data_IF_312005970590
#
_entry.id   IF_312005970590
#
_cell.length_a   1.000
_cell.length_b   1.000
_cell.length_c   1.000
_cell.angle_alpha   90.00
_cell.angle_beta   90.00
_cell.angle_gamma   90.00
#
_symmetry.space_group_name_H-M   'P 1'
#
loop_
_entity.id
_entity.type
_entity.pdbx_description
1 polymer ?
#
# COMPACT_ATOMS: atom_id res chain seq x y z
N UNK A 1 -2.20 -19.99 20.10
CA UNK A 1 -2.65 -20.22 18.78
C UNK A 1 -3.03 -19.01 18.58
N UNK A 2 -4.44 -18.33 18.75
CA UNK A 2 -4.18 -16.73 18.48
C UNK A 2 -3.45 -15.82 17.79
N UNK A 3 -2.15 -15.79 17.68
CA UNK A 3 -1.33 -15.05 17.07
C UNK A 3 -1.06 -15.05 15.94
N UNK A 4 0.00 -16.63 15.66
CA UNK A 4 -0.63 -16.74 14.27
C UNK A 4 -1.84 -17.21 13.51
N UNK A 5 -2.99 -17.25 14.03
CA UNK A 5 -4.04 -17.46 12.76
C UNK A 5 -4.02 -16.22 12.47
N UNK A 6 -4.26 -14.77 13.51
CA UNK A 6 -4.20 -13.43 12.59
C UNK A 6 -3.22 -12.84 11.96
N UNK A 7 -1.95 -13.36 11.75
CA UNK A 7 -0.51 -13.27 11.92
C UNK A 7 -0.94 -13.72 9.83
N UNK A 8 -1.18 -15.22 9.87
CA UNK A 8 -1.63 -15.99 8.13
C UNK A 8 -2.61 -15.23 7.85
N UNK A 9 -4.04 -14.95 8.16
CA UNK A 9 -5.20 -14.36 8.24
C UNK A 9 -4.94 -12.93 7.48
N UNK A 10 -3.51 -12.32 7.73
CA UNK A 10 -3.43 -10.53 7.05
C UNK A 10 -2.66 -10.91 6.56
N UNK A 11 -1.69 -11.71 6.39
CA UNK A 11 -0.91 -12.24 5.22
C UNK A 11 -1.58 -12.72 3.98
N UNK A 12 -2.79 -13.75 4.49
CA UNK A 12 -3.35 -14.18 3.18
C UNK A 12 -4.68 -13.18 2.87
N UNK A 13 -4.69 -12.04 3.92
CA UNK A 13 -5.63 -10.80 3.23
C UNK A 13 -5.06 -9.98 2.42
N UNK A 14 -3.44 -9.69 2.89
CA UNK A 14 -2.41 -8.58 1.78
C UNK A 14 -2.46 -9.34 0.52
N UNK A 15 -2.10 -10.99 0.50
CA UNK A 15 -2.17 -11.86 -0.40
C UNK A 15 -3.78 -11.54 -1.53
N UNK A 16 -4.74 -12.12 -0.95
CA UNK A 16 -6.08 -12.06 -1.75
C UNK A 16 -6.34 -10.90 -2.27
N UNK A 17 -6.02 -10.17 -1.12
CA UNK A 17 -6.22 -8.03 -1.80
C UNK A 17 -5.07 -8.23 -2.98
N UNK A 18 -3.81 -8.42 -2.99
CA UNK A 18 -2.51 -8.32 -4.16
C UNK A 18 -3.30 -8.83 -5.72
N UNK A 19 -3.62 -10.24 -4.92
CA UNK A 19 -4.20 -11.37 -6.16
C UNK A 19 -5.55 -10.95 -6.54
N UNK A 20 -6.78 -10.81 -5.98
CA UNK A 20 -7.69 -10.63 -6.55
C UNK A 20 -7.99 -9.64 -7.53
N UNK A 21 -7.07 -8.57 -7.45
CA UNK A 21 -6.79 -7.90 -8.30
C UNK A 21 -5.47 -7.53 -9.15
N UNK A 22 -4.63 -9.03 -9.99
CA UNK A 22 -3.98 -9.73 -10.67
C UNK A 22 -5.15 -10.37 -11.54
N UNK A 23 -6.22 -11.05 -11.14
CA UNK A 23 -7.21 -11.26 -11.66
C UNK A 23 -8.46 -9.96 -12.15
N UNK A 24 -8.46 -8.76 -12.13
CA UNK A 24 -8.93 -7.80 -12.35
C UNK A 24 -8.08 -6.94 -13.53
N UNK A 25 -6.83 -6.88 -13.84
CA UNK A 25 -6.19 -6.02 -14.91
C UNK A 25 -6.52 -7.19 -16.17
N UNK A 26 -6.97 -7.10 -16.97
CA UNK A 26 -7.31 -7.23 -18.53
C UNK A 26 -5.46 -7.07 -18.97
N UNK A 27 -5.37 -8.06 -19.26
CA UNK A 27 -4.08 -8.14 -20.35
C UNK A 27 -4.50 -8.36 -21.67
N UNK A 28 -5.09 -7.87 -22.26
CA UNK A 28 -5.35 -7.83 -23.93
C UNK A 28 -4.54 -7.20 -24.03
N UNK A 29 -3.79 -8.40 -24.81
CA UNK A 29 -2.77 -8.22 -25.78
C UNK A 29 -3.27 -7.85 -26.83
N UNK A 30 -2.94 -6.42 -27.43
CA UNK A 30 -3.22 -6.27 -28.97
C UNK A 30 -1.70 -6.83 -29.64
N UNK A 31 -1.98 -8.55 -30.33
CA UNK A 31 -1.30 -8.78 -31.32
C UNK A 31 -1.83 -7.79 -32.79
N UNK A 32 -0.30 -7.21 -32.88
CA UNK A 32 -0.10 -6.48 -33.45
C UNK A 32 1.24 -5.50 -33.92
N UNK A 33 2.36 -6.49 -34.52
CA UNK A 33 3.58 -5.52 -34.18
C UNK A 33 4.28 -4.76 -33.79
N UNK A 34 3.63 -3.86 -32.69
CA UNK A 34 4.15 -2.82 -31.90
C UNK A 34 4.11 -2.90 -30.58
N UNK A 35 5.12 -3.13 -29.47
CA UNK A 35 5.15 -3.06 -28.02
C UNK A 35 4.50 -1.12 -28.23
N UNK A 36 3.52 -1.25 -28.24
CA UNK A 36 2.89 0.01 -27.57
C UNK A 36 1.96 -0.84 -26.31
N UNK A 37 2.55 -0.87 -24.95
CA UNK A 37 2.13 -0.99 -23.55
C UNK A 37 0.24 -0.34 -24.19
N UNK A 38 -0.52 -1.15 -24.00
CA UNK A 38 -2.03 -0.53 -24.01
C UNK A 38 -2.26 -0.20 -22.43
N UNK A 39 -1.47 1.21 -22.10
CA UNK A 39 -2.00 1.60 -20.64
C UNK A 39 -3.06 2.63 -21.12
N UNK A 40 -3.67 2.90 -22.30
CA UNK A 40 -4.79 3.24 -22.56
C UNK A 40 -6.31 2.73 -22.09
N UNK A 41 -6.64 1.79 -21.03
CA UNK A 41 -7.94 1.54 -21.33
C UNK A 41 -8.27 1.16 -19.58
N UNK A 42 -7.22 1.16 -18.78
CA UNK A 42 -7.48 0.14 -17.79
C UNK A 42 -6.91 1.18 -16.42
N UNK A 43 -7.05 1.77 -15.77
CA UNK A 43 -7.24 2.43 -14.31
C UNK A 43 -5.98 1.43 -13.29
N UNK A 44 -4.55 2.23 -12.95
CA UNK A 44 -3.73 1.01 -12.43
C UNK A 44 -4.68 0.91 -11.30
N UNK A 45 -5.15 0.27 -10.75
CA UNK A 45 -5.89 0.03 -9.67
C UNK A 45 -5.13 0.24 -7.85
N UNK A 46 -4.18 0.49 -7.96
CA UNK A 46 -2.84 0.59 -6.65
C UNK A 46 -1.89 1.87 -6.74
N UNK A 47 -1.18 2.11 -6.02
CA UNK A 47 -0.36 3.39 -6.22
C UNK A 47 1.04 2.84 -6.77
N UNK A 48 1.39 3.99 -7.16
CA UNK A 48 3.39 3.51 -7.66
C UNK A 48 3.78 2.66 -7.05
N UNK A 49 4.01 2.38 -5.64
CA UNK A 49 4.66 1.33 -4.72
C UNK A 49 4.15 -0.16 -5.40
N UNK A 50 3.08 -0.54 -6.03
CA UNK A 50 2.91 -1.69 -6.46
C UNK A 50 2.98 -2.23 -8.15
N UNK A 51 2.94 -0.76 -8.76
CA UNK A 51 2.40 -0.72 -10.34
C UNK A 51 3.87 -0.79 -10.64
N UNK A 52 4.92 0.07 -9.74
CA UNK A 52 6.56 -0.20 -10.63
C UNK A 52 7.38 -1.22 -10.45
N UNK A 53 7.22 -1.99 -9.28
CA UNK A 53 8.02 -3.35 -9.10
C UNK A 53 7.37 -4.64 -10.41
N UNK A 54 6.07 -4.15 -10.29
CA UNK A 54 5.04 -4.87 -11.20
C UNK A 54 5.87 -4.73 -12.76
N UNK A 55 5.52 -3.51 -13.20
CA UNK A 55 6.06 -3.41 -14.33
C UNK A 55 7.46 -3.71 -14.90
N UNK A 56 8.27 -3.33 -13.68
CA UNK A 56 9.89 -4.04 -13.82
C UNK A 56 9.93 -5.42 -13.70
N UNK A 57 9.05 -6.24 -13.18
CA UNK A 57 9.50 -7.66 -13.53
C UNK A 57 8.96 -7.92 -14.43
N UNK A 58 8.18 -7.75 -15.09
CA UNK A 58 7.38 -7.81 -16.49
C UNK A 58 8.36 -7.49 -17.72
N UNK A 59 8.50 -6.22 -17.39
CA UNK A 59 10.12 -6.08 -18.61
C UNK A 59 10.78 -6.79 -18.23
N UNK A 60 11.35 -7.45 -17.73
CA UNK A 60 12.56 -8.73 -16.95
C UNK A 60 11.96 -10.12 -17.29
N UNK A 61 11.09 -9.87 -17.86
CA UNK A 61 10.16 -11.79 -18.26
C UNK A 61 9.61 -11.90 -16.39
N UNK A 62 9.82 -11.75 -15.86
CA UNK A 62 9.40 -12.50 -14.52
C UNK A 62 7.80 -12.33 -13.95
N UNK A 63 7.21 -13.55 -13.59
CA UNK A 63 5.85 -13.73 -13.17
C UNK A 63 5.06 -12.47 -12.07
N UNK A 64 4.36 -11.85 -12.43
CA UNK A 64 3.20 -11.15 -11.62
C UNK A 64 3.08 -11.83 -10.35
N UNK A 65 2.80 -12.68 -10.09
CA UNK A 65 2.71 -13.25 -9.29
C UNK A 65 3.92 -13.26 -7.76
N UNK A 66 5.00 -12.92 -8.03
CA UNK A 66 6.04 -12.16 -7.13
C UNK A 66 5.81 -10.98 -6.82
N UNK A 67 5.03 -10.25 -7.50
CA UNK A 67 4.57 -8.78 -6.76
C UNK A 67 3.75 -8.82 -5.79
N UNK A 68 2.90 -9.97 -5.23
CA UNK A 68 1.79 -10.32 -3.82
C UNK A 68 2.64 -10.26 -3.06
N UNK A 69 3.77 -11.56 -3.27
CA UNK A 69 4.43 -12.77 -2.58
C UNK A 69 5.52 -11.57 -2.14
N UNK A 70 6.38 -10.51 -2.75
CA UNK A 70 7.27 -9.72 -2.30
C UNK A 70 6.63 -8.85 -1.18
N UNK A 71 5.44 -8.35 -1.36
CA UNK A 71 4.81 -7.50 -0.83
C UNK A 71 4.21 -8.42 0.91
N UNK A 72 3.74 -9.62 0.88
CA UNK A 72 3.81 -10.29 1.60
C UNK A 72 4.87 -10.65 2.54
N UNK A 73 5.67 -10.61 1.77
CA UNK A 73 7.12 -10.77 2.71
C UNK A 73 7.61 -9.31 3.23
N UNK A 74 7.28 -8.25 2.20
CA UNK A 74 7.43 -7.13 3.31
C UNK A 74 6.43 -6.96 4.23
N UNK A 75 5.80 -7.08 4.76
CA UNK A 75 4.41 -7.03 5.81
C UNK A 75 4.88 -7.71 6.29
N UNK A 76 5.69 -8.91 6.35
CA UNK A 76 6.45 -9.54 7.25
C UNK A 76 7.43 -9.50 8.28
N UNK A 77 8.27 -8.42 7.43
CA UNK A 77 9.68 -8.06 7.53
C UNK A 77 8.96 -6.62 8.90
N UNK A 78 8.07 -5.83 8.61
CA UNK A 78 7.67 -5.01 9.08
C UNK A 78 7.07 -5.24 10.24
N UNK A 79 5.97 -6.82 10.55
CA UNK A 79 5.13 -6.90 11.69
C UNK A 79 6.69 -7.66 12.57
N UNK A 80 8.06 -8.15 12.05
CA UNK A 80 8.71 -9.00 12.67
C UNK A 80 9.45 -8.57 14.17
N UNK A 81 9.48 -7.51 14.19
CA UNK A 81 9.66 -6.71 15.50
C UNK A 81 8.93 -6.81 16.94
N UNK A 82 7.23 -7.15 16.07
CA UNK A 82 6.02 -7.40 17.05
C UNK A 82 6.12 -9.03 17.38
N UNK A 83 6.56 -10.00 16.53
CA UNK A 83 6.44 -11.14 16.45
C UNK A 83 8.03 -11.38 17.32
N UNK A 84 8.66 -11.32 17.24
CA UNK A 84 9.93 -11.33 18.21
C UNK A 84 9.33 -11.54 19.76
N UNK A 85 8.95 -10.55 20.30
CA UNK A 85 7.98 -10.27 21.66
C UNK A 85 7.36 -11.88 22.15
N UNK A 86 7.59 -13.11 22.93
CA UNK A 86 7.56 -13.70 22.93
C UNK A 86 6.37 -14.18 24.26
N UNK A 87 5.84 -12.70 24.69
CA UNK A 87 4.48 -12.52 25.57
C UNK A 87 3.77 -11.46 25.47
N UNK A 88 2.16 -11.61 25.31
CA UNK A 88 1.53 -10.94 24.89
C UNK A 88 1.29 -9.61 25.67
N UNK A 89 1.95 -9.55 26.84
CA UNK A 89 1.29 -8.62 28.22
C UNK A 89 2.82 -8.00 28.03
N UNK A 90 4.03 -7.99 27.35
CA UNK A 90 4.93 -7.06 27.08
C UNK A 90 4.26 -5.80 26.10
N UNK A 91 4.60 -4.75 26.67
CA UNK A 91 4.71 -3.42 26.59
C UNK A 91 5.04 -3.22 24.87
N UNK A 92 4.18 -3.36 23.33
CA UNK A 92 4.19 -3.39 22.83
C UNK A 92 4.22 -1.78 22.03
N UNK A 93 5.39 -0.84 21.35
CA UNK A 93 5.82 0.15 21.46
C UNK A 93 6.31 0.02 19.55
N UNK A 94 5.54 0.66 18.89
CA UNK A 94 5.91 1.29 17.34
C UNK A 94 7.05 1.13 17.26
N UNK A 95 7.87 0.73 16.80
CA UNK A 95 9.19 0.71 16.80
C UNK A 95 10.09 2.20 15.46
N UNK A 96 11.07 2.70 16.43
CA UNK A 96 11.14 3.72 15.58
C UNK A 96 11.87 3.44 14.00
N UNK A 97 12.16 3.01 13.48
CA UNK A 97 12.45 2.60 11.85
C UNK A 97 10.99 2.55 11.49
N UNK A 98 9.75 2.29 12.05
CA UNK A 98 8.59 1.85 10.97
C UNK A 98 7.95 3.49 11.44
N UNK A 99 8.32 4.16 12.61
CA UNK A 99 7.92 5.63 12.51
C UNK A 99 8.67 6.62 11.54
N UNK A 100 10.18 6.02 11.01
CA UNK A 100 10.96 6.97 10.55
C UNK A 100 10.55 6.90 8.97
N UNK A 101 9.88 5.39 8.73
CA UNK A 101 9.75 5.31 7.09
C UNK A 101 8.23 5.62 6.71
N UNK A 102 7.59 5.71 8.05
CA UNK A 102 6.27 6.45 7.83
C UNK A 102 5.84 7.97 7.72
N UNK A 103 7.20 8.56 8.17
CA UNK A 103 7.08 9.79 8.39
C UNK A 103 7.82 10.17 6.59
N UNK A 104 8.57 9.44 6.13
CA UNK A 104 9.31 9.51 4.96
C UNK A 104 8.46 9.71 3.83
N UNK A 105 7.11 8.44 3.97
CA UNK A 105 6.41 8.20 3.13
C UNK A 105 5.42 8.82 2.93
N UNK A 106 5.05 9.23 4.33
CA UNK A 106 3.86 10.92 4.72
C UNK A 106 4.33 12.11 3.43
N UNK A 107 5.82 11.94 4.03
CA UNK A 107 6.71 13.60 3.18
C UNK A 107 6.51 13.24 1.96
N UNK A 108 6.96 12.16 0.79
CA UNK A 108 7.16 12.05 -0.16
C UNK A 108 5.38 11.87 -0.99
N UNK A 109 4.71 11.27 -0.22
CA UNK A 109 3.41 11.31 -1.12
C UNK A 109 2.63 12.62 -0.55
N UNK A 110 3.01 13.59 0.34
CA UNK A 110 1.98 14.49 0.41
C UNK A 110 3.03 15.57 -1.03
N UNK A 111 4.18 15.30 -1.27
CA UNK A 111 4.80 16.10 -2.39
C UNK A 111 4.86 15.87 -3.59
N UNK A 112 4.43 14.84 -4.05
CA UNK A 112 3.54 13.78 -4.86
C UNK A 112 2.30 14.54 -4.91
N UNK A 113 1.77 14.43 -4.42
CA UNK A 113 0.03 14.74 -4.03
C UNK A 113 -0.28 16.06 -4.09
N UNK A 114 0.67 17.20 -4.14
CA UNK A 114 0.58 18.42 -4.75
C UNK A 114 1.58 18.66 -5.71
N UNK A 115 2.35 18.38 -6.04
CA UNK A 115 3.18 18.25 -7.15
C UNK A 115 2.10 17.78 -8.49
N UNK A 116 1.26 16.89 -8.70
CA UNK A 116 0.48 15.89 -9.52
C UNK A 116 -1.20 16.73 -9.21
N UNK A 117 -1.44 17.92 -8.37
CA UNK A 117 -3.08 17.67 -8.21
C UNK A 117 -3.28 18.42 -9.44
N UNK A 118 -2.58 19.11 -9.81
CA UNK A 118 -3.60 20.06 -11.14
C UNK A 118 -3.35 18.93 -12.20
N UNK A 119 -2.70 18.14 -12.97
CA UNK A 119 -2.33 17.09 -13.74
C UNK A 119 -3.58 16.34 -13.56
N UNK A 120 -3.89 15.52 -12.46
CA UNK A 120 -4.73 14.56 -11.46
C UNK A 120 -6.10 15.62 -11.86
N UNK A 121 -6.63 16.70 -11.55
CA UNK A 121 -7.89 17.47 -11.98
C UNK A 121 -7.86 17.68 -13.59
N UNK A 122 -7.43 17.82 -14.21
CA UNK A 122 -6.81 17.81 -15.18
C UNK A 122 -7.44 16.42 -16.29
N UNK A 123 -7.32 15.72 -15.90
CA UNK A 123 -6.93 14.10 -16.04
C UNK A 123 -8.61 13.51 -15.79
N UNK A 124 -8.75 13.36 -14.17
CA UNK A 124 -9.48 12.56 -13.55
C UNK A 124 -10.78 13.54 -12.96
N UNK A 125 -10.71 14.77 -13.09
CA UNK A 125 -11.56 15.66 -13.01
C UNK A 125 -11.40 16.05 -11.28
N UNK A 126 -12.68 17.06 -10.91
CA UNK A 126 -12.18 17.71 -9.07
C UNK A 126 -13.00 16.73 -8.82
N UNK A 127 -13.81 15.75 -8.84
CA UNK A 127 -14.84 15.34 -8.07
C UNK A 127 -14.03 13.97 -7.41
N UNK A 128 -13.25 13.45 -8.32
CA UNK A 128 -12.36 12.37 -8.45
C UNK A 128 -11.37 12.53 -7.43
N UNK A 129 -10.49 13.90 -7.61
CA UNK A 129 -9.33 14.29 -6.56
C UNK A 129 -9.93 14.49 -5.26
N UNK A 130 -11.32 15.14 -5.09
CA UNK A 130 -11.97 15.36 -3.99
C UNK A 130 -11.84 14.10 -2.99
N UNK A 131 -12.41 12.91 -3.92
CA UNK A 131 -12.92 12.18 -2.93
C UNK A 131 -11.17 11.32 -3.04
N UNK A 132 -9.92 11.43 -3.33
CA UNK A 132 -8.64 10.89 -3.13
C UNK A 132 -8.38 11.59 -2.05
N UNK A 133 -8.15 12.96 -2.07
CA UNK A 133 -8.01 13.95 -1.28
C UNK A 133 -8.67 13.37 -0.26
N UNK A 134 -9.55 13.42 0.32
CA UNK A 134 -10.67 13.02 1.80
C UNK A 134 -9.72 11.48 2.40
N UNK A 135 -9.72 10.68 1.37
CA UNK A 135 -9.06 9.25 2.27
C UNK A 135 -7.72 9.16 2.02
N UNK A 136 -7.10 10.37 1.45
CA UNK A 136 -5.62 10.51 1.74
C UNK A 136 -5.67 11.23 2.80
N UNK A 137 -5.99 12.16 3.48
CA UNK A 137 -6.25 12.92 4.96
C UNK A 137 -6.45 12.14 5.90
N UNK A 138 -7.98 11.49 5.58
CA UNK A 138 -8.25 10.26 7.01
C UNK A 138 -8.00 9.17 6.81
N UNK A 139 -7.33 8.77 6.03
CA UNK A 139 -6.25 7.49 6.32
C UNK A 139 -4.92 7.96 7.37
N UNK A 140 -4.22 8.95 6.95
CA UNK A 140 -3.43 9.79 8.05
C UNK A 140 -3.53 10.07 9.27
N UNK A 141 -4.74 10.61 9.39
CA UNK A 141 -5.57 10.86 10.85
C UNK A 141 -5.84 9.96 11.64
N UNK A 142 -6.41 7.93 11.03
CA UNK A 142 -6.42 7.17 11.99
C UNK A 142 -5.23 6.70 11.56
N UNK A 143 -4.13 6.66 11.02
CA UNK A 143 -2.69 6.12 10.84
C UNK A 143 -1.91 6.82 12.78
N UNK A 144 -2.36 8.30 12.58
CA UNK A 144 -1.71 9.67 13.49
C UNK A 144 -2.68 9.22 14.64
N UNK A 145 -3.80 8.65 14.97
CA UNK A 145 -4.60 8.26 15.97
C UNK A 145 -4.12 6.88 16.39
N UNK A 146 -4.13 6.33 15.81
CA UNK A 146 -3.68 4.92 16.45
C UNK A 146 -2.02 5.17 17.05
N UNK A 147 -1.22 5.91 16.58
CA UNK A 147 0.21 6.10 16.89
C UNK A 147 -0.50 6.53 17.94
N UNK A 148 -0.62 8.06 18.48
CA UNK A 148 -1.08 8.17 20.02
C UNK A 148 -1.43 7.41 20.86
N UNK A 149 -2.81 6.58 20.52
CA UNK A 149 -3.12 5.88 21.22
C UNK A 149 -2.24 4.44 21.93
N UNK A 150 -1.01 4.22 20.72
CA UNK A 150 -0.17 3.28 21.40
C UNK A 150 0.99 3.91 21.87
N UNK A 151 1.03 4.84 21.72
CA UNK A 151 2.02 5.94 22.80
C UNK A 151 2.07 6.19 24.37
N UNK A 152 0.36 6.03 24.08
CA UNK A 152 0.07 6.20 25.74
C UNK A 152 -0.29 4.60 26.41
N UNK A 153 -0.46 3.61 25.76
CA UNK A 153 -1.32 2.10 26.00
C UNK A 153 -0.77 1.18 25.97
N UNK A 154 0.36 1.64 24.92
CA UNK A 154 1.29 0.39 24.48
C UNK A 154 0.79 -1.29 24.07
N UNK A 155 -0.16 -1.09 23.55
CA UNK A 155 -0.68 -2.34 23.61
C UNK A 155 -0.29 -3.23 22.40
N UNK A 156 -0.38 -4.60 22.13
CA UNK A 156 0.45 -5.40 20.67
C UNK A 156 -1.18 -4.65 19.83
N UNK A 157 -2.48 -4.86 20.09
CA UNK A 157 -3.14 -4.74 19.05
C UNK A 157 -2.95 -3.67 18.43
N UNK A 158 -3.05 -2.15 19.20
CA UNK A 158 -2.25 -1.12 18.42
C UNK A 158 -1.24 -0.92 17.60
N UNK A 159 -0.04 -1.21 17.87
CA UNK A 159 1.41 -1.92 17.30
C UNK A 159 0.69 -2.44 16.07
N UNK A 160 0.28 -3.65 16.11
CA UNK A 160 -0.24 -4.26 14.86
C UNK A 160 -0.84 -3.44 14.09
N UNK A 161 -2.49 -2.95 14.38
CA UNK A 161 -3.13 -2.05 13.62
C UNK A 161 -2.57 -1.00 13.09
N UNK A 162 -1.41 -0.36 14.07
CA UNK A 162 -0.77 0.43 12.82
C UNK A 162 0.06 0.13 11.64
N UNK A 163 0.64 -1.28 11.70
CA UNK A 163 1.67 -1.72 10.91
C UNK A 163 0.48 -2.16 9.82
N UNK A 164 -0.24 -3.02 9.76
CA UNK A 164 -1.54 -3.09 8.98
C UNK A 164 -2.09 -1.81 8.37
N UNK A 165 -2.43 -1.20 9.00
CA UNK A 165 -3.27 -0.11 8.31
C UNK A 165 -1.71 1.25 7.44
N UNK A 166 -0.72 1.29 8.02
CA UNK A 166 0.05 1.99 7.59
C UNK A 166 0.68 0.78 5.96
N UNK A 167 0.72 -0.04 6.14
CA UNK A 167 0.89 -1.40 4.82
C UNK A 167 -0.09 -0.93 3.96
N UNK A 168 -1.11 -1.13 4.15
CA UNK A 168 -2.11 -1.15 3.22
C UNK A 168 -2.62 0.44 2.91
N UNK A 169 -2.46 1.39 3.57
CA UNK A 169 -2.42 2.57 2.60
C UNK A 169 -1.28 3.17 2.36
N UNK A 170 -0.02 2.29 2.38
CA UNK A 170 1.17 2.51 1.67
C UNK A 170 1.20 2.33 0.28
N UNK A 171 0.91 0.76 0.05
CA UNK A 171 0.38 0.12 -1.18
C UNK A 171 -1.04 0.57 -1.88
N UNK A 172 -1.75 1.63 -1.22
CA UNK A 172 -3.06 1.52 -2.02
C UNK A 172 -3.49 3.08 -2.38
N UNK A 173 -2.97 3.62 -1.42
CA UNK A 173 -3.24 5.13 -1.42
C UNK A 173 -2.22 6.26 -1.09
N UNK A 174 -0.42 6.05 -1.01
CA UNK A 174 0.32 6.54 -0.70
C UNK A 174 0.10 7.70 -1.99
N UNK A 175 0.96 6.81 -3.48
CA UNK A 175 1.26 7.37 -4.43
C UNK A 175 0.08 7.37 -6.11
N UNK A 176 -1.01 7.24 -5.62
CA UNK A 176 -2.42 7.44 -6.40
C UNK A 176 -2.14 7.68 -7.96
N UNK A 177 -2.53 7.43 -8.95
CA UNK A 177 -2.18 7.35 -10.28
C UNK A 177 -3.00 8.96 -11.30
N UNK A 178 -2.43 9.97 -10.92
CA UNK A 178 -2.94 10.88 -11.14
C UNK A 178 -2.61 11.62 -12.91
N UNK A 179 -2.01 10.82 -13.37
CA UNK A 179 -1.91 10.74 -15.24
C UNK A 179 -2.55 9.62 -15.79
N UNK A 180 -2.89 8.84 -15.48
CA UNK A 180 -3.55 7.89 -16.14
C UNK A 180 -4.66 8.53 -16.98
N UNK A 181 -5.16 8.54 -18.57
CA UNK A 181 -6.36 9.06 -19.23
C UNK A 181 -8.16 8.12 -18.80
N UNK A 182 -8.37 9.42 -19.48
CA UNK A 182 -10.27 8.29 -19.57
C UNK A 182 -9.38 7.68 -21.15
#
# INVERSE_FOLDING_TARGET
MFRYLLILLSCLSVFFCCYAVYTRIPIEFCIEDKIVLCLNGLEPPFSLPVFLPGLLLEILGYSWIFVPLNYSVLFLVLIFPILQKRNLSEESSIPKHTLVFAKLVFIFSTLYFITFWKVGVANRGGSFMNHVFFFYVFGWVLIFSIYIYNRKRKTLISNYLFHLLFFVWFLWRAFPWFWGSM
#
